data_IF_369503614167
#
_entry.id   IF_369503614167
#
_cell.length_a   1.000
_cell.length_b   1.000
_cell.length_c   1.000
_cell.angle_alpha   90.00
_cell.angle_beta   90.00
_cell.angle_gamma   90.00
#
_symmetry.space_group_name_H-M   'P 1'
#
loop_
_entity.id
_entity.type
_entity.pdbx_description
1 polymer ?
#
# COMPACT_ATOMS: atom_id res chain seq x y z
N UNK A 1 -10.97 17.30 -5.67
CA UNK A 1 -9.70 17.36 -4.98
C UNK A 1 -9.41 16.24 -4.07
N UNK A 2 -8.02 16.34 -4.00
CA UNK A 2 -7.47 15.11 -3.83
C UNK A 2 -7.09 15.09 -2.10
N UNK A 3 -7.91 13.98 -0.99
CA UNK A 3 -7.56 14.36 -0.27
C UNK A 3 -5.83 13.44 0.42
N UNK A 4 -5.31 14.63 1.20
CA UNK A 4 -4.23 14.04 1.97
C UNK A 4 -4.86 13.08 3.07
N UNK A 5 -3.43 12.24 3.38
CA UNK A 5 -3.41 11.29 4.39
C UNK A 5 -4.11 11.35 5.53
N UNK A 6 -3.58 12.85 6.07
CA UNK A 6 -3.81 13.39 6.89
C UNK A 6 -5.71 13.86 6.94
N UNK A 7 -6.17 14.35 5.82
CA UNK A 7 -7.31 15.04 6.19
C UNK A 7 -8.04 13.25 5.75
N UNK A 8 -8.38 12.60 5.55
CA UNK A 8 -8.65 10.85 5.13
C UNK A 8 -9.00 10.62 6.74
N UNK A 9 -7.72 10.29 7.39
CA UNK A 9 -7.89 10.12 8.73
C UNK A 9 -8.57 10.74 9.69
N UNK A 10 -8.51 12.68 9.41
CA UNK A 10 -9.26 13.40 10.24
C UNK A 10 -10.69 13.20 10.07
N UNK A 11 -10.96 12.98 8.53
CA UNK A 11 -12.49 12.69 8.24
C UNK A 11 -13.40 11.38 8.67
N UNK A 12 -12.33 10.44 8.62
CA UNK A 12 -12.70 9.17 9.09
C UNK A 12 -12.84 8.89 10.33
N UNK A 13 -12.10 9.56 11.34
CA UNK A 13 -12.15 10.05 13.00
C UNK A 13 -13.47 10.58 13.38
N UNK A 14 -13.79 11.68 12.41
CA UNK A 14 -14.97 12.72 13.04
C UNK A 14 -16.37 11.74 12.44
N UNK A 15 -16.23 10.87 11.06
CA UNK A 15 -17.62 10.30 10.85
C UNK A 15 -17.40 8.85 11.58
N UNK A 16 -16.41 8.26 11.98
CA UNK A 16 -16.70 7.66 13.26
C UNK A 16 -17.22 7.66 14.73
N UNK A 17 -16.77 8.69 15.02
CA UNK A 17 -17.38 9.66 16.33
C UNK A 17 -18.26 10.20 16.61
N UNK A 18 -19.00 10.65 15.33
CA UNK A 18 -20.19 11.78 15.24
C UNK A 18 -21.29 10.94 15.53
N UNK A 19 -21.60 9.24 16.07
CA UNK A 19 -23.15 9.13 16.38
C UNK A 19 -22.85 9.38 17.84
N UNK A 20 -21.43 9.79 18.65
CA UNK A 20 -21.58 10.14 19.80
C UNK A 20 -21.63 8.89 21.14
N UNK A 21 -21.44 7.78 20.21
CA UNK A 21 -21.19 6.30 21.05
C UNK A 21 -19.82 6.01 21.05
N UNK A 22 -19.73 5.75 22.26
CA UNK A 22 -18.19 5.44 22.76
C UNK A 22 -17.76 4.38 21.72
N UNK A 23 -16.46 4.08 20.99
CA UNK A 23 -15.49 3.64 19.86
C UNK A 23 -14.24 3.22 20.27
N UNK A 24 -13.81 2.17 20.68
CA UNK A 24 -13.07 1.24 21.12
C UNK A 24 -11.27 1.98 20.61
N UNK A 25 -10.49 2.20 21.23
CA UNK A 25 -9.23 3.00 20.34
C UNK A 25 -8.43 1.71 19.57
N UNK A 26 -8.39 0.39 19.67
CA UNK A 26 -8.31 -0.47 18.82
C UNK A 26 -9.06 -0.26 17.22
N UNK A 27 -10.18 -0.13 17.46
CA UNK A 27 -11.23 -0.12 16.04
C UNK A 27 -10.60 1.24 15.43
N UNK A 28 -10.59 2.21 16.26
CA UNK A 28 -9.98 4.09 15.59
C UNK A 28 -8.85 3.30 15.04
N UNK A 29 -7.82 2.87 15.44
CA UNK A 29 -6.43 2.56 15.29
C UNK A 29 -6.26 1.75 13.72
N UNK A 30 -7.02 1.00 13.81
CA UNK A 30 -7.34 0.02 12.63
C UNK A 30 -8.17 1.29 11.65
N UNK A 31 -9.37 1.71 12.10
CA UNK A 31 -9.88 2.33 10.58
C UNK A 31 -8.96 3.71 10.19
N UNK A 32 -8.12 3.96 11.00
CA UNK A 32 -7.25 4.86 10.42
C UNK A 32 -5.55 4.30 9.76
N UNK A 33 -5.52 3.27 10.00
CA UNK A 33 -4.10 2.74 9.66
C UNK A 33 -2.74 3.29 10.07
N UNK A 34 -3.44 3.63 11.75
CA UNK A 34 -2.28 4.69 11.94
C UNK A 34 -1.71 4.50 13.76
N UNK A 35 -0.43 4.69 14.23
CA UNK A 35 -0.15 4.19 15.72
C UNK A 35 -0.58 5.26 16.95
N UNK A 36 -0.74 4.64 17.94
CA UNK A 36 -0.90 5.47 18.50
C UNK A 36 -1.10 6.89 18.86
N UNK A 37 0.74 7.52 18.89
CA UNK A 37 0.89 8.74 19.19
C UNK A 37 0.47 9.34 17.86
N UNK A 38 -0.21 8.95 16.44
CA UNK A 38 -0.71 9.78 15.01
C UNK A 38 -2.25 9.68 15.67
N UNK A 39 -2.73 8.55 16.49
CA UNK A 39 -4.32 8.97 16.63
C UNK A 39 -4.64 10.04 18.01
N UNK A 40 -3.41 10.34 18.66
CA UNK A 40 -2.98 11.88 19.62
C UNK A 40 -2.87 12.89 18.96
N UNK A 41 -2.50 12.95 18.00
CA UNK A 41 -2.45 14.24 17.16
C UNK A 41 -3.62 14.36 16.27
N UNK A 42 -4.31 13.15 15.45
CA UNK A 42 -5.21 13.23 15.07
C UNK A 42 -6.61 13.84 15.98
N UNK A 43 -6.77 13.47 16.96
CA UNK A 43 -7.69 13.83 18.35
C UNK A 43 -7.53 15.28 18.52
N UNK A 44 -5.95 15.58 18.53
CA UNK A 44 -6.02 16.81 18.65
C UNK A 44 -6.13 18.07 17.57
N UNK A 45 -6.04 17.80 16.47
CA UNK A 45 -6.50 18.37 15.71
C UNK A 45 -7.99 18.22 15.24
N UNK A 46 -8.67 17.48 15.64
CA UNK A 46 -10.21 17.53 15.58
C UNK A 46 -11.04 18.05 16.48
N UNK A 47 -10.07 18.34 18.00
CA UNK A 47 -10.53 19.45 19.05
C UNK A 47 -10.07 20.43 18.57
N UNK A 48 -9.18 20.78 18.35
CA UNK A 48 -8.19 22.47 17.82
C UNK A 48 -9.22 22.91 16.40
N UNK A 49 -9.33 22.24 15.48
CA UNK A 49 -10.50 22.42 13.77
C UNK A 49 -11.44 22.76 13.84
N UNK A 50 -11.81 21.70 14.64
CA UNK A 50 -13.53 21.92 14.80
C UNK A 50 -14.08 21.58 16.42
N UNK A 51 -13.12 22.30 17.25
CA UNK A 51 -13.78 22.25 18.21
C UNK A 51 -14.40 21.10 18.98
N UNK A 52 -14.77 20.40 19.16
CA UNK A 52 -15.43 18.67 19.04
C UNK A 52 -14.51 18.53 20.59
N UNK A 53 -15.33 18.53 21.36
CA UNK A 53 -15.02 17.92 22.73
C UNK A 53 -14.83 16.22 22.63
N UNK A 54 -13.77 15.10 23.23
CA UNK A 54 -13.65 13.77 22.76
C UNK A 54 -13.34 13.43 24.21
N UNK A 55 -13.51 12.32 24.76
CA UNK A 55 -13.83 11.86 26.31
C UNK A 55 -13.23 10.28 26.06
N UNK A 56 -12.19 10.53 26.65
CA UNK A 56 -11.15 8.89 26.32
C UNK A 56 -11.58 8.20 28.06
N UNK A 57 -12.60 7.00 27.74
CA UNK A 57 -12.70 6.16 28.80
C UNK A 57 -11.82 5.09 28.75
N UNK A 58 -11.00 5.11 29.98
CA UNK A 58 -10.36 4.34 31.01
C UNK A 58 -10.65 2.92 30.66
N UNK A 59 -11.86 2.58 31.34
CA UNK A 59 -12.01 1.32 31.98
C UNK A 59 -12.62 0.33 30.49
N UNK A 60 -13.23 1.26 29.15
CA UNK A 60 -13.48 0.52 28.54
C UNK A 60 -12.70 0.95 27.20
N UNK A 61 -11.41 1.39 27.25
CA UNK A 61 -10.27 1.72 26.38
C UNK A 61 -11.02 2.53 25.11
N UNK A 62 -11.93 3.48 25.04
CA UNK A 62 -12.44 4.21 24.01
C UNK A 62 -12.81 5.21 24.35
N UNK A 63 -12.88 5.69 22.60
CA UNK A 63 -13.30 7.55 22.54
C UNK A 63 -14.38 7.55 22.52
N UNK A 64 -15.43 9.27 22.82
CA UNK A 64 -16.19 9.38 22.81
C UNK A 64 -16.46 10.39 22.52
N UNK A 65 -17.18 11.45 21.46
CA UNK A 65 -17.24 12.92 21.01
C UNK A 65 -18.62 12.98 22.03
N UNK A 66 -18.54 13.82 22.91
CA UNK A 66 -19.13 14.31 23.48
C UNK A 66 -19.94 15.46 22.97
N UNK A 67 -19.35 16.83 22.42
CA UNK A 67 -19.58 17.70 21.42
C UNK A 67 -19.27 17.80 20.43
N UNK A 68 -19.95 18.15 19.32
CA UNK A 68 -19.41 18.24 18.05
C UNK A 68 -19.06 19.58 17.62
N UNK A 69 -19.05 21.06 17.88
CA UNK A 69 -18.50 22.00 18.04
C UNK A 69 -18.67 22.36 16.37
N UNK A 70 -17.86 22.37 15.19
CA UNK A 70 -18.60 22.59 13.99
C UNK A 70 -18.60 21.94 13.20
N UNK A 71 -18.57 20.53 13.55
CA UNK A 71 -18.77 19.06 13.40
C UNK A 71 -20.46 19.22 13.34
N UNK A 72 -21.40 19.58 12.23
CA UNK A 72 -22.62 19.77 11.94
C UNK A 72 -22.90 18.83 11.55
N UNK A 73 -23.92 18.10 10.80
CA UNK A 73 -24.31 17.23 10.00
C UNK A 73 -24.21 17.32 9.22
N UNK A 74 -24.40 18.63 8.61
CA UNK A 74 -23.88 19.10 6.69
C UNK A 74 -22.37 18.58 6.61
N UNK A 75 -21.46 18.94 7.79
CA UNK A 75 -19.77 19.06 7.52
C UNK A 75 -19.67 17.70 7.35
N UNK A 76 -20.44 16.67 8.68
CA UNK A 76 -20.30 14.90 8.60
C UNK A 76 -20.51 14.42 7.25
N UNK A 77 -21.57 14.73 6.31
CA UNK A 77 -22.10 14.41 5.67
C UNK A 77 -20.98 14.72 4.17
N UNK A 78 -20.52 16.16 4.27
CA UNK A 78 -18.98 16.22 3.33
C UNK A 78 -18.20 15.55 3.33
N UNK A 79 -17.69 15.37 4.67
CA UNK A 79 -16.48 14.77 4.82
C UNK A 79 -16.76 12.77 4.64
N UNK A 80 -18.22 12.52 4.77
CA UNK A 80 -18.19 11.58 4.14
C UNK A 80 -18.62 11.17 2.92
N UNK A 81 -18.96 12.13 2.16
CA UNK A 81 -18.72 12.08 0.50
C UNK A 81 -17.09 11.73 -0.23
N UNK A 82 -16.47 13.07 0.71
CA UNK A 82 -14.97 12.83 0.25
C UNK A 82 -14.25 12.03 0.51
N UNK A 83 -14.51 11.19 1.36
CA UNK A 83 -13.96 9.95 1.27
C UNK A 83 -14.29 9.19 0.69
N UNK A 84 -15.61 8.53 0.06
CA UNK A 84 -16.09 7.81 -0.93
C UNK A 84 -15.13 8.39 -2.25
N UNK A 85 -15.54 9.87 -2.55
CA UNK A 85 -14.76 10.22 -3.99
C UNK A 85 -13.35 9.61 -4.03
N UNK A 86 -13.09 10.28 -2.67
CA UNK A 86 -11.04 9.34 -3.00
C UNK A 86 -10.85 8.04 -3.03
N UNK A 87 -11.54 7.23 -2.28
CA UNK A 87 -12.00 5.33 -2.76
C UNK A 87 -12.10 5.34 -3.72
N UNK A 88 -12.84 5.79 -4.51
CA UNK A 88 -13.24 5.57 -5.69
C UNK A 88 -12.69 5.85 -7.13
N UNK A 89 -11.68 7.05 -6.44
CA UNK A 89 -10.83 7.60 -7.55
C UNK A 89 -8.84 6.89 -6.65
N UNK A 90 -9.13 6.32 -5.68
CA UNK A 90 -7.66 5.20 -5.72
C UNK A 90 -8.08 3.79 -6.15
N UNK A 91 -9.55 3.36 -6.09
CA UNK A 91 -10.18 2.07 -7.14
C UNK A 91 -9.55 2.74 -8.92
N UNK A 92 -9.80 3.65 -9.40
CA UNK A 92 -9.34 3.97 -10.72
C UNK A 92 -8.31 4.10 -11.14
N UNK A 93 -7.03 4.90 -10.07
CA UNK A 93 -5.95 4.97 -10.01
C UNK A 93 -5.11 3.44 -9.82
N UNK A 94 -5.61 2.63 -8.61
CA UNK A 94 -5.13 1.50 -8.40
C UNK A 94 -5.17 0.48 -10.26
N UNK A 95 -6.19 0.64 -10.83
CA UNK A 95 -6.24 -0.20 -12.47
C UNK A 95 -5.44 0.36 -13.30
N UNK A 96 -4.37 1.39 -13.01
CA UNK A 96 -3.43 2.25 -13.66
C UNK A 96 -2.04 2.19 -12.85
N UNK A 97 -2.05 1.08 -12.13
CA UNK A 97 -0.93 1.02 -10.56
C UNK A 97 -0.67 -0.37 -10.96
N UNK A 98 1.16 -0.31 -11.66
CA UNK A 98 1.81 -1.65 -11.88
C UNK A 98 2.00 -2.32 -10.70
N UNK A 99 1.46 -3.38 -10.33
CA UNK A 99 1.48 -4.40 -9.24
C UNK A 99 3.57 -4.52 -9.13
N UNK A 100 4.09 -3.89 -8.13
CA UNK A 100 5.23 -4.63 -7.38
C UNK A 100 5.63 -5.79 -6.83
N UNK A 101 5.00 -6.34 -6.63
CA UNK A 101 5.32 -8.07 -6.28
C UNK A 101 6.58 -8.07 -7.24
N UNK A 102 7.71 -8.02 -6.44
CA UNK A 102 8.96 -8.14 -7.17
C UNK A 102 9.53 -9.76 -6.41
N UNK A 103 9.12 -11.14 -7.48
CA UNK A 103 9.40 -12.05 -7.21
C UNK A 103 11.29 -12.26 -6.02
N UNK A 104 10.86 -12.70 -4.97
CA UNK A 104 12.21 -12.68 -3.91
C UNK A 104 13.57 -13.32 -4.67
N UNK A 105 14.23 -12.62 -5.12
CA UNK A 105 15.75 -13.04 -5.82
C UNK A 105 16.78 -13.89 -4.87
N UNK A 106 17.25 -14.77 -5.13
CA UNK A 106 17.90 -15.48 -4.20
C UNK A 106 19.38 -15.62 -5.08
N UNK A 107 20.42 -14.78 -4.08
CA UNK A 107 21.75 -14.59 -4.46
C UNK A 107 22.17 -15.37 -5.05
N UNK A 108 23.16 -16.18 -6.20
CA UNK A 108 24.15 -17.19 -6.61
C UNK A 108 25.31 -17.01 -7.34
N UNK A 109 26.27 -17.27 -6.42
CA UNK A 109 27.61 -17.02 -7.69
C UNK A 109 27.85 -18.05 -8.73
N UNK A 110 28.01 -17.80 -9.79
CA UNK A 110 28.29 -18.67 -10.94
C UNK A 110 29.58 -18.04 -11.59
N UNK A 111 30.27 -19.27 -11.94
CA UNK A 111 32.03 -18.85 -12.56
C UNK A 111 31.53 -19.02 -14.31
N UNK A 112 31.38 -18.04 -14.67
CA UNK A 112 31.40 -17.52 -16.00
C UNK A 112 32.70 -17.10 -16.59
N UNK A 113 32.95 -17.97 -18.13
CA UNK A 113 33.64 -17.32 -19.12
C UNK A 113 33.31 -16.02 -19.71
N UNK A 114 34.66 -15.52 -19.96
CA UNK A 114 34.46 -13.91 -19.93
C UNK A 114 33.74 -13.48 -21.26
N UNK A 115 33.70 -14.32 -22.21
CA UNK A 115 33.09 -13.93 -23.49
C UNK A 115 31.49 -14.06 -23.24
N UNK A 116 30.55 -14.92 -22.19
CA UNK A 116 29.36 -15.48 -22.01
C UNK A 116 29.27 -13.96 -20.98
N UNK A 117 30.01 -13.39 -20.04
CA UNK A 117 29.54 -12.22 -19.15
C UNK A 117 28.94 -11.19 -20.19
N UNK A 118 30.08 -10.52 -21.28
CA UNK A 118 30.10 -9.70 -22.59
C UNK A 118 28.63 -9.57 -23.22
N UNK A 119 27.93 -10.86 -23.55
CA UNK A 119 27.07 -11.15 -24.11
C UNK A 119 25.98 -10.73 -22.95
N UNK A 120 25.88 -10.98 -22.04
CA UNK A 120 24.85 -10.67 -21.22
C UNK A 120 25.17 -9.19 -21.07
N UNK A 121 26.17 -8.56 -20.78
CA UNK A 121 26.43 -7.35 -20.49
C UNK A 121 25.24 -6.25 -21.99
N UNK A 122 26.00 -7.04 -23.16
CA UNK A 122 25.49 -6.46 -24.01
C UNK A 122 23.91 -6.70 -24.12
N UNK A 123 23.16 -7.89 -23.84
CA UNK A 123 22.03 -7.85 -23.65
C UNK A 123 21.20 -6.95 -22.60
N UNK A 124 21.53 -7.06 -21.78
CA UNK A 124 21.58 -6.14 -20.48
C UNK A 124 21.63 -4.39 -20.60
N UNK A 125 22.55 -4.05 -21.69
CA UNK A 125 22.46 -2.78 -22.18
C UNK A 125 20.88 -2.52 -23.10
N UNK A 126 20.42 -3.59 -24.11
CA UNK A 126 19.91 -3.36 -25.24
C UNK A 126 18.54 -3.33 -24.56
N UNK A 127 18.62 -4.23 -23.56
CA UNK A 127 16.85 -3.67 -22.81
C UNK A 127 16.65 -3.50 -21.47
N UNK A 128 17.67 -2.06 -21.47
CA UNK A 128 17.85 -1.49 -19.88
C UNK A 128 17.41 -2.07 -18.97
N UNK A 129 18.19 -3.49 -18.77
CA UNK A 129 17.51 -4.20 -17.91
C UNK A 129 19.04 -4.49 -16.89
N UNK A 130 18.68 -5.35 -15.40
CA UNK A 130 20.02 -5.81 -15.06
C UNK A 130 20.77 -6.76 -15.80
N UNK A 131 22.07 -7.34 -15.30
CA UNK A 131 22.28 -8.37 -15.87
C UNK A 131 21.41 -9.72 -15.17
N UNK A 132 20.74 -9.65 -13.55
CA UNK A 132 19.90 -10.74 -13.77
C UNK A 132 18.99 -10.75 -14.22
N UNK A 133 17.88 -9.60 -14.63
CA UNK A 133 17.24 -9.95 -15.61
C UNK A 133 17.49 -10.52 -16.76
N UNK A 134 18.40 -10.09 -17.94
CA UNK A 134 19.15 -10.17 -18.94
C UNK A 134 19.09 -11.74 -19.26
N UNK A 135 19.50 -12.27 -17.58
CA UNK A 135 19.78 -14.18 -17.62
C UNK A 135 18.19 -14.83 -17.44
N UNK A 136 17.43 -14.24 -16.74
CA UNK A 136 16.07 -14.55 -16.53
C UNK A 136 15.81 -14.83 -17.43
N UNK A 137 15.42 -13.62 -18.96
CA UNK A 137 15.13 -13.71 -19.76
C UNK A 137 15.43 -14.34 -20.56
N UNK A 138 16.84 -14.87 -21.05
CA UNK A 138 17.56 -15.69 -21.32
C UNK A 138 17.06 -17.41 -21.51
N UNK A 139 16.59 -17.29 -20.11
CA UNK A 139 15.96 -18.65 -19.80
C UNK A 139 14.86 -18.94 -20.16
N UNK A 140 14.25 -17.77 -19.80
CA UNK A 140 12.67 -18.08 -19.95
C UNK A 140 12.70 -18.31 -21.41
N UNK A 141 13.29 -17.87 -22.50
CA UNK A 141 12.87 -17.59 -23.77
C UNK A 141 13.80 -18.96 -24.37
N UNK A 142 14.81 -19.47 -23.78
CA UNK A 142 15.28 -21.14 -24.26
C UNK A 142 15.67 -21.95 -23.58
N UNK A 143 15.56 -22.18 -22.30
CA UNK A 143 15.81 -23.35 -21.49
C UNK A 143 14.86 -24.05 -21.71
N UNK A 144 13.37 -24.21 -22.16
CA UNK A 144 13.28 -25.25 -22.27
C UNK A 144 12.88 -26.13 -23.33
N UNK A 145 13.62 -25.12 -24.65
CA UNK A 145 13.64 -25.89 -26.24
C UNK A 145 15.15 -26.45 -26.14
N UNK A 146 15.95 -26.23 -24.63
CA UNK A 146 16.98 -27.04 -24.63
C UNK A 146 16.87 -28.09 -24.25
N UNK A 147 16.13 -27.83 -22.93
CA UNK A 147 15.83 -29.53 -22.14
C UNK A 147 14.85 -30.23 -23.27
N UNK A 148 14.27 -30.05 -24.16
CA UNK A 148 13.48 -30.92 -24.92
C UNK A 148 14.60 -31.82 -25.65
N UNK A 149 15.16 -30.44 -26.23
CA UNK A 149 16.34 -31.30 -27.65
C UNK A 149 17.57 -32.03 -26.93
N UNK A 150 17.78 -31.86 -25.79
CA UNK A 150 19.04 -32.60 -24.93
C UNK A 150 17.52 -34.28 -24.50
N UNK A 151 17.11 -34.18 -23.79
CA UNK A 151 15.94 -34.90 -23.52
C UNK A 151 15.55 -36.32 -24.50
N UNK A 152 15.26 -35.75 -25.48
CA UNK A 152 15.39 -36.27 -27.27
C UNK A 152 16.64 -36.76 -28.17
N UNK A 153 17.88 -36.37 -27.60
CA UNK A 153 19.45 -37.16 -27.67
C UNK A 153 19.53 -37.91 -27.12
N UNK A 154 19.10 -38.05 -25.45
CA UNK A 154 19.63 -39.21 -24.52
C UNK A 154 18.23 -40.28 -25.04
N UNK A 155 17.09 -40.36 -25.90
CA UNK A 155 15.89 -41.12 -25.73
C UNK A 155 17.07 -41.91 -27.19
N UNK A 156 17.45 -41.73 -27.71
CA UNK A 156 18.14 -42.23 -28.66
C UNK A 156 19.50 -43.05 -29.05
N UNK A 157 20.22 -42.52 -27.89
CA UNK A 157 21.68 -43.39 -26.92
C UNK A 157 21.16 -44.47 -26.60
#
# INVERSE_FOLDING_TARGET
MQLSTRQIRVYTLAALLSPGKPVATTKIISSLECSEPTLTRVLKELREAYGAEIKYSKSNRAYQMTERGQLDNKTIRRMREALVVNEERMHQEITSRVRLDKDKKKSVSLSLKMLTLRKIDRLSRLNKSTRSDAVELLVDNFIEQLIQKISAENKKS
#
